data_IF_887785874405
#
_entry.id   IF_887785874405
#
_cell.length_a   1.000
_cell.length_b   1.000
_cell.length_c   1.000
_cell.angle_alpha   90.00
_cell.angle_beta   90.00
_cell.angle_gamma   90.00
#
_symmetry.space_group_name_H-M   'P 1'
#
loop_
_entity.id
_entity.type
_entity.pdbx_description
1 polymer ?
#
# COMPACT_ATOMS: atom_id res chain seq x y z
N UNK A 1 -0.56 19.86 -17.41
CA UNK A 1 -1.69 18.60 -17.26
C UNK A 1 -2.70 18.43 -18.60
N UNK A 2 -2.85 17.43 -18.99
CA UNK A 2 -3.94 17.24 -20.20
C UNK A 2 -5.69 17.76 -19.57
N UNK A 3 -6.71 17.46 -20.59
CA UNK A 3 -7.67 18.57 -20.15
C UNK A 3 -8.87 16.73 -19.80
N UNK A 4 -8.25 15.64 -20.50
CA UNK A 4 -9.06 14.41 -20.01
C UNK A 4 -8.91 14.28 -18.69
N UNK A 5 -10.54 14.60 -18.10
CA UNK A 5 -10.88 14.34 -16.73
C UNK A 5 -10.93 12.71 -16.07
N UNK A 6 -11.91 12.14 -16.79
CA UNK A 6 -12.67 10.85 -16.81
C UNK A 6 -11.70 9.66 -17.80
N UNK A 7 -10.73 9.45 -17.25
CA UNK A 7 -9.45 7.96 -17.98
C UNK A 7 -9.90 6.90 -17.38
N UNK A 8 -9.84 6.23 -19.05
CA UNK A 8 -9.94 4.48 -17.87
C UNK A 8 -8.79 4.09 -19.46
N UNK A 9 -8.00 2.95 -18.63
CA UNK A 9 -7.09 2.36 -19.15
C UNK A 9 -7.38 0.97 -18.96
N UNK A 10 -6.68 0.26 -19.76
CA UNK A 10 -6.55 -1.46 -19.49
C UNK A 10 -5.10 -2.07 -20.21
N UNK A 11 -4.25 -2.49 -19.38
CA UNK A 11 -3.29 -3.72 -19.89
C UNK A 11 -3.61 -4.78 -20.25
N UNK A 12 -3.08 -4.81 -21.58
CA UNK A 12 -3.05 -6.42 -21.98
C UNK A 12 -2.09 -7.13 -22.89
N UNK A 13 -2.07 -8.34 -22.60
CA UNK A 13 -1.17 -9.51 -23.19
C UNK A 13 -1.52 -9.87 -24.19
N UNK A 14 -0.79 -10.30 -25.16
CA UNK A 14 -1.36 -10.63 -26.93
C UNK A 14 -0.80 -9.63 -27.63
N UNK A 15 -1.16 -9.97 -29.18
CA UNK A 15 -0.67 -9.27 -30.13
C UNK A 15 -2.25 -8.53 -31.10
N UNK A 16 -1.64 -7.61 -31.44
CA UNK A 16 -2.50 -6.79 -32.29
C UNK A 16 -3.16 -7.43 -33.29
N UNK A 17 -4.54 -7.65 -33.48
CA UNK A 17 -5.52 -8.20 -34.12
C UNK A 17 -5.76 -9.72 -34.01
N UNK A 18 -5.12 -10.05 -33.06
CA UNK A 18 -5.29 -11.48 -32.35
C UNK A 18 -6.38 -11.58 -30.68
N UNK A 19 -6.14 -12.48 -30.34
CA UNK A 19 -6.57 -12.71 -29.36
C UNK A 19 -5.44 -11.64 -27.76
N UNK A 20 -6.62 -10.78 -27.39
CA UNK A 20 -6.09 -10.21 -26.22
C UNK A 20 -6.54 -10.35 -25.14
N UNK A 21 -5.96 -10.80 -23.70
CA UNK A 21 -6.20 -11.23 -22.23
C UNK A 21 -6.13 -9.86 -21.78
N UNK A 22 -6.55 -9.37 -21.13
CA UNK A 22 -6.48 -7.90 -20.11
C UNK A 22 -5.75 -8.46 -18.80
N UNK A 23 -5.34 -8.35 -18.35
CA UNK A 23 -3.87 -8.06 -16.78
C UNK A 23 -4.39 -7.26 -15.95
N UNK A 24 -4.82 -5.86 -16.64
CA UNK A 24 -5.43 -5.06 -14.96
C UNK A 24 -5.84 -3.83 -15.93
N UNK A 25 -6.61 -3.60 -15.15
CA UNK A 25 -7.28 -2.00 -15.78
C UNK A 25 -7.37 -0.82 -14.73
N UNK A 26 -7.97 0.11 -14.89
CA UNK A 26 -8.35 1.43 -13.84
C UNK A 26 -9.42 2.59 -14.75
N UNK A 27 -9.88 3.18 -13.21
CA UNK A 27 -10.39 3.90 -13.81
C UNK A 27 -10.49 5.49 -13.09
N UNK A 28 -10.17 6.80 -13.61
CA UNK A 28 -10.27 7.67 -12.53
C UNK A 28 -11.72 8.45 -12.28
N UNK A 29 -12.43 7.77 -11.38
CA UNK A 29 -13.54 7.58 -10.43
C UNK A 29 -13.16 9.34 -10.14
N UNK A 30 -12.91 9.57 -9.54
CA UNK A 30 -13.25 10.97 -8.86
C UNK A 30 -12.74 12.19 -9.67
N UNK A 31 -12.51 11.91 -10.99
CA UNK A 31 -12.20 13.19 -12.13
C UNK A 31 -11.29 13.96 -11.69
N UNK A 32 -10.42 13.20 -11.42
CA UNK A 32 -9.11 14.25 -10.69
C UNK A 32 -7.85 14.87 -11.68
N UNK A 33 -8.40 13.71 -13.27
CA UNK A 33 -7.64 13.86 -14.45
C UNK A 33 -6.03 13.22 -14.04
N UNK A 34 -5.93 12.24 -13.24
CA UNK A 34 -4.73 10.99 -12.78
C UNK A 34 -5.39 10.04 -12.99
N UNK A 35 -4.66 9.63 -13.66
CA UNK A 35 -4.83 7.80 -13.63
C UNK A 35 -3.73 6.94 -13.43
N UNK A 36 -3.20 6.28 -12.35
CA UNK A 36 -2.31 5.62 -12.55
C UNK A 36 -1.96 3.61 -12.36
N UNK A 37 -1.89 3.41 -13.37
CA UNK A 37 -1.79 1.95 -13.04
C UNK A 37 -0.68 1.19 -12.53
N UNK A 38 -0.58 0.54 -11.75
CA UNK A 38 0.92 -1.04 -11.59
C UNK A 38 0.39 -2.48 -12.12
N UNK A 39 1.64 -2.60 -12.69
CA UNK A 39 1.42 -4.37 -13.02
C UNK A 39 2.75 -4.90 -12.92
N UNK A 40 3.11 -5.69 -11.78
CA UNK A 40 4.24 -6.64 -11.65
C UNK A 40 3.85 -7.84 -12.66
N UNK A 41 5.01 -8.06 -12.59
CA UNK A 41 5.44 -9.55 -13.15
C UNK A 41 5.73 -9.39 -14.72
N UNK A 42 5.58 -8.61 -15.28
CA UNK A 42 5.69 -8.52 -16.75
C UNK A 42 7.02 -8.97 -17.21
N UNK A 43 7.14 -9.77 -18.76
CA UNK A 43 8.40 -10.68 -18.75
C UNK A 43 9.07 -9.85 -19.39
N UNK A 44 10.16 -10.07 -19.32
CA UNK A 44 11.47 -9.06 -20.42
C UNK A 44 11.29 -9.96 -21.51
N UNK A 45 11.42 -8.99 -22.69
CA UNK A 45 11.45 -8.96 -24.37
C UNK A 45 9.56 -9.41 -24.46
N UNK A 46 8.39 -9.21 -23.58
CA UNK A 46 7.49 -9.38 -24.18
C UNK A 46 6.44 -8.09 -24.47
N UNK A 47 5.85 -7.87 -25.65
CA UNK A 47 5.07 -6.54 -25.99
C UNK A 47 3.56 -7.17 -25.14
N UNK A 48 3.80 -5.69 -24.51
CA UNK A 48 2.52 -5.35 -24.00
C UNK A 48 1.70 -4.18 -24.48
N UNK A 49 0.36 -4.11 -24.36
CA UNK A 49 -0.84 -3.14 -25.29
C UNK A 49 -1.98 -2.48 -23.81
N UNK A 50 -1.37 -0.56 -23.80
CA UNK A 50 -1.57 0.13 -23.06
C UNK A 50 -3.29 0.08 -24.39
N UNK A 51 -4.34 0.29 -23.76
CA UNK A 51 -5.15 1.38 -24.06
C UNK A 51 -5.62 2.31 -23.28
N UNK A 52 -6.45 3.56 -23.97
CA UNK A 52 -6.84 4.31 -23.06
C UNK A 52 -7.58 4.99 -23.63
N UNK A 53 -8.90 5.18 -22.54
CA UNK A 53 -10.35 5.78 -23.21
C UNK A 53 -10.43 6.67 -22.31
N UNK A 54 -11.59 7.82 -22.93
CA UNK A 54 -12.44 8.48 -22.03
C UNK A 54 -13.67 7.64 -21.67
N UNK A 55 -14.25 7.92 -20.17
CA UNK A 55 -15.03 7.28 -20.04
C UNK A 55 -16.52 8.37 -20.36
N UNK A 56 -17.57 7.77 -20.97
CA UNK A 56 -18.96 8.08 -21.76
C UNK A 56 -18.80 8.94 -22.46
N UNK A 57 -17.84 8.70 -23.31
CA UNK A 57 -17.30 9.25 -24.78
C UNK A 57 -16.39 10.62 -24.26
N UNK A 58 -15.76 10.63 -22.98
CA UNK A 58 -14.83 11.94 -22.78
C UNK A 58 -13.85 11.69 -23.73
N UNK A 59 -13.69 13.16 -24.72
CA UNK A 59 -12.51 13.85 -25.24
C UNK A 59 -11.62 14.80 -24.96
N UNK A 60 -10.63 14.63 -24.68
CA UNK A 60 -9.07 15.49 -24.29
C UNK A 60 -8.09 15.00 -24.92
N UNK A 61 -7.19 16.11 -24.26
CA UNK A 61 -5.50 15.53 -24.37
C UNK A 61 -5.02 14.85 -23.09
N UNK A 62 -4.06 13.87 -22.85
CA UNK A 62 -3.52 13.37 -21.64
C UNK A 62 -1.86 13.69 -21.63
N UNK A 63 -1.40 13.32 -20.95
CA UNK A 63 -0.09 12.97 -20.87
C UNK A 63 0.35 11.38 -20.51
N UNK A 64 0.71 10.75 -20.86
CA UNK A 64 1.30 9.36 -20.74
C UNK A 64 2.90 9.63 -20.15
N UNK A 65 3.09 8.39 -19.07
CA UNK A 65 4.46 8.41 -18.27
C UNK A 65 4.36 7.00 -18.47
N UNK A 66 4.77 6.40 -19.25
CA UNK A 66 5.81 5.49 -18.53
C UNK A 66 7.15 4.52 -18.03
N UNK A 67 7.20 4.12 -16.94
CA UNK A 67 8.40 4.03 -15.97
C UNK A 67 8.54 2.51 -15.76
N UNK A 68 9.38 2.13 -16.39
CA UNK A 68 9.98 0.26 -16.21
C UNK A 68 10.02 0.76 -14.72
N UNK A 69 9.76 0.73 -13.90
CA UNK A 69 9.94 0.45 -12.12
C UNK A 69 10.37 -1.09 -12.12
N UNK A 70 11.28 -1.02 -11.86
CA UNK A 70 11.95 -1.91 -10.59
C UNK A 70 11.90 -1.43 -9.29
N UNK A 71 10.52 -1.83 -8.69
CA UNK A 71 11.65 -1.80 -7.18
C UNK A 71 12.04 -2.47 -6.96
N UNK A 72 13.24 -1.97 -6.25
CA UNK A 72 13.89 -2.95 -5.37
C UNK A 72 13.21 -4.20 -4.67
N UNK A 73 13.20 -4.93 -4.77
CA UNK A 73 12.65 -6.32 -4.71
C UNK A 73 12.13 -5.94 -3.62
N UNK A 74 10.41 -5.52 -3.58
CA UNK A 74 9.49 -4.94 -2.55
C UNK A 74 9.12 -6.68 -1.71
N UNK A 75 10.19 -7.08 -1.22
CA UNK A 75 9.69 -7.78 0.09
C UNK A 75 8.97 -7.68 0.67
N UNK A 76 9.09 -6.05 1.15
CA UNK A 76 8.00 -5.72 2.69
C UNK A 76 6.84 -5.49 3.07
N UNK A 77 6.24 -5.90 1.56
CA UNK A 77 4.91 -5.71 1.40
C UNK A 77 4.14 -6.60 2.02
N UNK A 78 5.02 -7.87 1.76
CA UNK A 78 4.21 -8.93 2.19
C UNK A 78 4.77 -9.45 3.38
N UNK A 79 4.30 -9.78 4.65
CA UNK A 79 4.10 -9.87 5.87
C UNK A 79 5.45 -11.34 6.28
N UNK A 80 5.55 -12.41 5.33
CA UNK A 80 6.58 -13.24 5.48
C UNK A 80 7.87 -12.73 4.72
N UNK A 81 7.94 -11.42 4.17
CA UNK A 81 9.23 -10.70 3.45
C UNK A 81 9.62 -9.73 4.54
N UNK A 82 8.72 -9.16 5.09
CA UNK A 82 9.29 -8.07 6.18
C UNK A 82 10.55 -7.76 5.96
N UNK A 83 10.73 -6.68 5.99
CA UNK A 83 11.57 -5.23 5.89
C UNK A 83 12.67 -5.64 7.64
N UNK A 84 13.96 -6.81 7.87
CA UNK A 84 14.15 -6.70 9.48
C UNK A 84 14.61 -5.45 10.18
N UNK A 85 14.26 -4.81 11.22
CA UNK A 85 15.00 -3.86 11.56
C UNK A 85 16.06 -4.18 12.80
N UNK A 86 17.29 -3.86 12.82
CA UNK A 86 18.18 -4.50 13.42
C UNK A 86 18.68 -3.80 14.34
N UNK A 87 18.12 -1.88 14.63
CA UNK A 87 18.68 -1.38 15.02
C UNK A 87 17.50 -0.14 15.22
N UNK A 88 17.78 0.90 16.36
CA UNK A 88 16.55 1.68 16.97
C UNK A 88 16.85 3.10 16.09
N UNK A 89 18.03 3.33 15.03
CA UNK A 89 18.11 4.62 14.35
C UNK A 89 17.18 4.71 13.80
N UNK A 90 17.15 5.78 13.55
CA UNK A 90 15.56 6.47 12.38
C UNK A 90 15.61 5.96 11.06
N UNK A 91 14.77 5.81 10.34
CA UNK A 91 15.35 5.25 9.10
C UNK A 91 13.71 6.12 8.01
N UNK A 92 13.96 6.48 6.86
CA UNK A 92 13.15 6.94 5.76
C UNK A 92 13.10 5.80 4.50
N UNK A 93 11.35 5.60 4.60
CA UNK A 93 10.93 4.47 3.54
C UNK A 93 10.39 5.79 2.40
N UNK A 94 10.52 5.53 1.60
CA UNK A 94 10.04 6.58 0.45
C UNK A 94 8.55 5.46 0.19
N UNK A 95 7.92 6.25 -0.88
CA UNK A 95 6.66 5.74 -1.38
C UNK A 95 6.36 4.64 -1.42
N UNK A 96 5.59 3.57 -1.29
CA UNK A 96 5.27 2.36 -1.45
C UNK A 96 3.90 2.40 -2.23
N UNK A 97 3.77 1.88 -3.41
CA UNK A 97 2.42 1.13 -4.12
C UNK A 97 2.48 -0.37 -3.92
N UNK A 98 0.75 -0.28 -3.78
CA UNK A 98 0.35 -1.60 -3.35
C UNK A 98 0.66 -2.40 -2.45
N UNK A 99 0.08 -3.58 -2.67
CA UNK A 99 0.03 -4.41 -1.09
C UNK A 99 0.63 -5.68 -1.14
N UNK A 100 1.49 -5.86 -1.88
CA UNK A 100 2.05 -6.61 -2.53
C UNK A 100 1.39 -8.15 -2.82
N UNK A 101 1.93 -9.66 -2.96
CA UNK A 101 1.54 -10.71 -3.03
C UNK A 101 0.21 -11.12 -2.91
N UNK A 102 -0.09 -11.06 -0.83
CA UNK A 102 -0.84 -11.82 -0.63
C UNK A 102 -1.45 -9.77 0.35
N UNK A 103 -2.63 -9.72 -0.22
CA UNK A 103 -3.63 -8.86 -0.64
C UNK A 103 -4.85 -8.68 1.07
N UNK A 104 -4.51 -9.71 1.42
CA UNK A 104 -5.24 -10.16 2.72
C UNK A 104 -4.50 -10.14 3.71
N UNK A 105 -3.21 -9.40 4.27
CA UNK A 105 -2.39 -9.86 5.74
C UNK A 105 -3.07 -9.12 6.45
N UNK A 106 -3.27 -7.71 6.29
CA UNK A 106 -3.98 -6.90 7.52
C UNK A 106 -5.31 -7.29 7.55
N UNK A 107 -6.25 -7.70 7.40
CA UNK A 107 -7.78 -8.10 7.41
C UNK A 107 -7.89 -8.04 9.23
N UNK A 108 -7.41 -7.27 9.86
CA UNK A 108 -8.18 -7.14 11.47
C UNK A 108 -9.22 -6.51 11.34
N UNK A 109 -10.18 -6.89 11.74
CA UNK A 109 -11.36 -6.13 11.79
C UNK A 109 -11.55 -4.84 13.12
N UNK A 110 -10.28 -4.84 13.69
CA UNK A 110 -9.87 -4.20 14.47
C UNK A 110 -9.08 -2.39 13.53
N UNK A 111 -8.70 -2.76 12.54
CA UNK A 111 -8.22 -1.67 11.47
C UNK A 111 -9.01 -1.02 10.85
N UNK A 112 -10.01 -0.75 11.49
CA UNK A 112 -11.52 -0.16 10.86
C UNK A 112 -12.11 -0.40 11.32
N UNK A 113 -12.83 0.57 12.30
CA UNK A 113 -14.42 0.58 12.08
C UNK A 113 -15.11 1.35 10.65
N UNK A 114 -15.72 0.24 10.42
CA UNK A 114 -16.19 0.48 8.67
C UNK A 114 -15.24 0.56 7.70
N UNK A 115 -14.71 -0.30 6.87
CA UNK A 115 -14.48 -0.74 5.54
C UNK A 115 -12.96 -0.07 5.58
N UNK A 116 -12.22 -0.20 5.92
CA UNK A 116 -10.68 -0.90 5.19
C UNK A 116 -11.20 -2.19 4.93
N UNK A 117 -11.48 -2.45 3.64
CA UNK A 117 -11.62 -3.60 2.99
C UNK A 117 -11.69 -4.76 3.01
N UNK A 118 -11.91 -6.03 3.17
CA UNK A 118 -10.98 -7.30 3.28
C UNK A 118 -9.48 -7.32 2.11
N UNK A 119 -8.78 -5.81 1.62
CA UNK A 119 -7.65 -6.07 1.06
C UNK A 119 -6.99 -5.15 1.17
N UNK A 120 -5.63 -5.34 1.21
CA UNK A 120 -4.54 -4.26 1.79
C UNK A 120 -4.56 -3.36 0.12
N UNK A 121 -4.06 -2.02 0.03
CA UNK A 121 -3.88 -1.44 -1.08
C UNK A 121 -2.54 -0.60 -1.14
N UNK A 122 -2.16 -0.29 0.15
CA UNK A 122 -0.64 0.49 -0.22
C UNK A 122 -0.23 -0.09 1.29
N UNK A 123 1.06 -1.11 1.85
CA UNK A 123 1.38 -1.61 3.01
C UNK A 123 2.80 -1.66 2.77
N UNK A 124 3.77 -2.13 3.47
CA UNK A 124 5.16 -2.19 3.94
C UNK A 124 4.92 -3.00 5.11
N UNK A 125 5.96 -4.05 5.62
CA UNK A 125 5.64 -4.82 7.07
C UNK A 125 7.32 -4.10 7.35
N UNK A 126 7.30 -4.77 8.23
CA UNK A 126 8.60 -4.52 8.85
C UNK A 126 8.81 -5.37 10.30
N UNK A 127 9.77 -6.24 10.68
CA UNK A 127 9.79 -7.32 11.42
C UNK A 127 11.04 -6.97 12.66
N UNK A 128 11.07 -7.08 13.82
CA UNK A 128 12.03 -7.32 14.73
C UNK A 128 12.23 -8.04 15.75
N UNK A 129 13.13 -8.70 16.74
CA UNK A 129 12.84 -9.32 17.25
C UNK A 129 13.90 -8.65 18.87
N UNK A 130 12.57 -8.73 19.96
CA UNK A 130 12.86 -8.17 21.22
C UNK A 130 14.04 -8.79 21.79
N UNK A 131 14.70 -8.12 22.22
CA UNK A 131 15.97 -8.48 22.93
C UNK A 131 15.54 -8.87 24.48
N UNK A 132 14.78 -7.80 25.08
CA UNK A 132 14.62 -8.71 26.21
C UNK A 132 12.99 -8.03 26.64
N UNK A 133 12.42 -8.41 27.67
CA UNK A 133 11.29 -7.81 28.07
C UNK A 133 11.08 -6.14 28.60
N UNK A 134 10.21 -5.51 27.12
CA UNK A 134 10.38 -4.09 26.99
C UNK A 134 9.32 -3.35 26.65
N UNK A 135 9.04 -2.20 26.95
CA UNK A 135 8.02 -1.23 26.34
C UNK A 135 8.50 -1.11 25.14
N UNK A 136 7.46 -1.45 23.92
CA UNK A 136 7.86 -0.61 22.08
C UNK A 136 7.49 0.44 21.88
N UNK A 137 8.50 1.44 21.99
CA UNK A 137 7.70 2.98 20.46
C UNK A 137 8.44 3.00 19.82
N UNK A 138 7.63 3.55 18.82
CA UNK A 138 7.94 4.35 17.77
C UNK A 138 6.89 5.30 16.83
N UNK A 139 7.60 6.57 15.95
CA UNK A 139 7.29 7.59 15.39
C UNK A 139 6.59 7.20 14.20
N UNK A 140 6.18 7.14 13.33
CA UNK A 140 6.32 7.60 12.31
C UNK A 140 5.73 9.18 11.73
N UNK A 141 6.67 9.74 10.97
CA UNK A 141 6.03 10.71 10.71
C UNK A 141 5.79 10.61 9.24
N UNK A 142 4.86 11.24 8.47
CA UNK A 142 4.67 11.19 7.37
C UNK A 142 6.01 12.40 5.97
N UNK A 143 5.97 11.89 5.09
CA UNK A 143 7.28 13.53 4.34
C UNK A 143 5.85 14.14 3.78
N UNK A 144 4.73 14.23 3.21
CA UNK A 144 3.69 14.79 3.27
C UNK A 144 3.67 15.45 4.08
N UNK A 145 3.05 16.27 5.01
CA UNK A 145 1.87 16.30 6.18
C UNK A 145 0.57 16.40 6.12
N UNK A 146 -0.03 15.83 4.89
CA UNK A 146 -1.29 15.79 4.54
C UNK A 146 -1.66 14.25 4.52
N UNK A 147 -0.40 13.27 4.30
CA UNK A 147 -0.41 11.89 4.23
C UNK A 147 -1.30 11.41 5.96
N UNK A 148 -2.25 10.70 5.88
CA UNK A 148 -2.56 9.97 6.70
C UNK A 148 -1.65 8.41 6.57
N UNK A 149 -1.27 8.13 7.96
CA UNK A 149 -0.72 6.80 8.03
C UNK A 149 -1.45 5.49 9.20
N UNK A 150 -1.85 4.43 8.46
CA UNK A 150 -2.37 3.69 9.36
C UNK A 150 -1.37 2.54 9.61
N UNK A 151 -1.55 2.10 11.04
CA UNK A 151 -0.41 0.84 11.68
C UNK A 151 -0.97 -0.05 12.55
N UNK A 152 -0.61 -1.10 11.99
CA UNK A 152 -0.80 -2.72 13.40
C UNK A 152 0.38 -3.23 13.59
N UNK A 153 0.54 -2.94 14.81
CA UNK A 153 1.65 -4.08 15.44
C UNK A 153 1.18 -5.68 15.65
N UNK A 154 1.73 -6.95 15.28
CA UNK A 154 1.72 -8.18 15.43
C UNK A 154 2.99 -8.54 16.25
N UNK A 155 2.33 -9.81 16.93
CA UNK A 155 3.21 -11.18 17.65
C UNK A 155 3.30 -12.15 16.40
N UNK A 156 4.27 -12.52 16.29
CA UNK A 156 4.41 -13.67 15.52
C UNK A 156 5.38 -15.35 16.48
N UNK A 157 4.36 -15.53 17.10
CA UNK A 157 4.02 -16.65 18.33
C UNK A 157 5.34 -17.96 17.83
N UNK A 158 4.88 -17.89 16.25
CA UNK A 158 5.22 -19.29 15.87
C UNK A 158 6.78 -18.35 14.76
N UNK A 159 7.19 -16.96 15.30
CA UNK A 159 8.57 -17.09 14.41
C UNK A 159 8.20 -16.12 13.18
N UNK A 160 9.19 -15.25 12.55
CA UNK A 160 8.75 -14.18 11.46
C UNK A 160 8.36 -15.04 10.25
N UNK A 161 8.63 -16.74 10.46
CA UNK A 161 8.22 -17.04 9.44
C UNK A 161 6.70 -17.96 8.99
N UNK A 162 5.81 -17.37 9.86
CA UNK A 162 4.21 -18.04 10.28
C UNK A 162 3.83 -16.54 10.56
N UNK A 163 3.16 -15.71 9.58
CA UNK A 163 2.66 -14.99 9.37
C UNK A 163 0.94 -15.22 9.41
N UNK A 164 0.52 -16.45 9.28
CA UNK A 164 -0.61 -17.11 9.15
C UNK A 164 -1.32 -17.09 10.50
N UNK A 165 -0.64 -16.99 11.61
CA UNK A 165 -0.87 -16.74 13.14
C UNK A 165 -0.39 -15.84 13.96
N UNK A 166 -0.78 -14.71 13.37
CA UNK A 166 -0.32 -13.57 13.88
C UNK A 166 -1.41 -12.92 14.76
N UNK A 167 -0.88 -12.29 15.91
CA UNK A 167 -1.83 -11.57 16.51
C UNK A 167 -1.44 -10.62 16.74
N UNK A 168 -2.74 -9.73 16.58
CA UNK A 168 -3.17 -8.44 16.76
C UNK A 168 -2.65 -7.79 18.27
N UNK A 169 -1.57 -6.80 18.50
CA UNK A 169 -0.91 -5.90 19.96
C UNK A 169 -1.73 -4.81 19.95
N UNK A 170 -1.27 -4.12 18.75
CA UNK A 170 -1.99 -2.23 18.82
C UNK A 170 -2.18 -2.04 17.67
N UNK A 171 -3.06 -1.18 17.31
CA UNK A 171 -3.48 -0.57 16.08
C UNK A 171 -4.00 0.64 16.05
N UNK A 172 -3.57 1.52 14.88
CA UNK A 172 -4.31 2.71 14.51
C UNK A 172 -4.88 3.20 13.18
N UNK A 173 -5.85 3.26 13.19
CA UNK A 173 -6.84 3.61 11.49
C UNK A 173 -7.57 4.40 11.82
N UNK A 174 -7.17 5.85 11.57
CA UNK A 174 -8.08 7.14 12.26
C UNK A 174 -8.45 7.55 10.60
N UNK A 175 -9.90 7.84 10.63
CA UNK A 175 -10.16 8.38 9.12
C UNK A 175 -9.85 10.30 8.95
N UNK A 176 -9.92 10.93 7.82
CA UNK A 176 -9.65 12.26 7.70
C UNK A 176 -10.60 12.69 8.40
N UNK A 177 -10.33 13.72 9.28
CA UNK A 177 -8.63 14.64 8.77
C UNK A 177 -7.60 14.35 9.75
N UNK A 178 -7.14 13.49 10.43
CA UNK A 178 -6.63 13.23 10.95
C UNK A 178 -4.84 12.50 10.02
N UNK A 179 -4.68 13.65 9.68
CA UNK A 179 -3.25 13.36 9.35
C UNK A 179 -2.28 13.75 10.14
N UNK A 180 -1.11 13.12 9.96
CA UNK A 180 0.09 13.73 10.28
C UNK A 180 1.34 12.98 11.00
N UNK A 181 2.18 12.98 12.42
CA UNK A 181 2.28 11.68 13.54
C UNK A 181 1.64 10.87 13.88
N UNK A 182 2.38 9.82 13.57
CA UNK A 182 1.09 8.68 14.26
C UNK A 182 2.52 7.70 15.22
N UNK A 183 2.09 6.82 15.73
CA UNK A 183 2.87 5.82 16.29
C UNK A 183 2.32 4.82 17.58
N UNK A 184 3.48 4.71 18.84
CA UNK A 184 2.89 4.16 20.18
C UNK A 184 4.24 5.09 20.76
N UNK A 185 3.67 5.65 22.29
CA UNK A 185 4.73 5.88 23.29
C UNK A 185 4.25 5.17 24.40
N UNK A 186 4.79 5.73 25.65
CA UNK A 186 4.85 4.83 26.67
C UNK A 186 3.70 4.70 27.61
N UNK A 187 2.54 5.81 26.96
CA UNK A 187 1.51 5.93 27.71
C UNK A 187 0.12 4.98 26.81
N UNK A 188 1.10 4.55 25.49
CA UNK A 188 -0.21 3.48 24.61
C UNK A 188 -0.64 2.71 25.51
N UNK A 189 -1.67 2.16 26.03
CA UNK A 189 -2.20 1.23 27.25
C UNK A 189 -3.21 0.04 26.97
N UNK A 190 -3.76 0.51 25.45
CA UNK A 190 -4.91 -0.20 24.85
C UNK A 190 -4.92 -0.76 24.11
N UNK A 191 -5.82 -1.46 23.03
CA UNK A 191 -5.23 -2.27 21.90
C UNK A 191 -5.29 -1.53 20.56
N UNK A 192 -6.49 -0.59 20.70
CA UNK A 192 -6.92 0.96 19.69
C UNK A 192 -6.33 1.89 19.78
N UNK A 193 -5.09 2.61 19.29
CA UNK A 193 -4.74 3.95 19.74
C UNK A 193 -5.43 4.99 19.11
N UNK A 194 -6.90 5.61 20.16
CA UNK A 194 -7.69 6.90 19.38
C UNK A 194 -6.95 7.70 19.18
N UNK A 195 -6.77 8.13 17.99
CA UNK A 195 -6.77 10.05 17.54
C UNK A 195 -4.88 10.10 17.90
N UNK A 196 -4.69 10.26 17.01
CA UNK A 196 -3.45 11.61 16.40
C UNK A 196 -3.84 13.01 15.54
N UNK A 197 -5.10 13.40 16.12
CA UNK A 197 -5.77 14.45 16.00
C UNK A 197 -5.40 15.20 17.05
N UNK A 198 -4.08 15.72 17.10
CA UNK A 198 -4.39 16.79 17.51
C UNK A 198 -4.00 18.48 16.89
#
# INVERSE_FOLDING_TARGET
GGSLRTMQAALYSGVCGGTLQEINCGTDTRNAGILSLYEGGLVVGRDYLLRIDGRSAATGTFQLCINNYFPPARAEQDCNRATVICDNAPFVNQTFFGAGVDRDEAHDTRLGEGNIGTSESQSTWYSWVAASDCKFTFTLTPLNPSDDIDFAVYELPNGINDCSNKQILRCNATAPPCAGPTGLDLTSTDLTENFNCN
#
